data_IF_175329659870
#
_entry.id   IF_175329659870
#
_cell.length_a   1.000
_cell.length_b   1.000
_cell.length_c   1.000
_cell.angle_alpha   90.00
_cell.angle_beta   90.00
_cell.angle_gamma   90.00
#
_symmetry.space_group_name_H-M   'P 1'
#
loop_
_entity.id
_entity.type
_entity.pdbx_description
1 polymer ?
#
# COMPACT_ATOMS: atom_id res chain seq x y z
N UNK A 1 22.25 -18.08 -11.07
CA UNK A 1 21.62 -16.96 -11.54
C UNK A 1 20.04 -16.61 -11.78
N UNK A 2 19.42 -17.87 -12.39
CA UNK A 2 18.33 -18.14 -12.54
C UNK A 2 17.56 -17.92 -11.57
N UNK A 3 17.65 -19.12 -10.73
CA UNK A 3 16.79 -18.95 -9.15
C UNK A 3 16.54 -17.66 -8.72
N UNK A 4 18.11 -16.94 -8.39
CA UNK A 4 17.83 -15.46 -7.80
C UNK A 4 17.19 -14.84 -8.56
N UNK A 5 16.93 -15.00 -9.88
CA UNK A 5 16.42 -13.86 -10.91
C UNK A 5 14.82 -14.30 -11.06
N UNK A 6 14.53 -15.23 -10.69
CA UNK A 6 13.18 -15.90 -10.12
C UNK A 6 12.39 -15.40 -9.46
N UNK A 7 13.36 -15.90 -8.15
CA UNK A 7 12.53 -15.51 -6.58
C UNK A 7 12.78 -13.83 -6.73
N UNK A 8 13.66 -13.00 -7.54
CA UNK A 8 12.74 -11.46 -7.27
C UNK A 8 11.87 -10.83 -8.61
N UNK A 9 11.56 -11.67 -9.29
CA UNK A 9 10.46 -11.40 -9.79
C UNK A 9 9.49 -11.87 -9.41
N UNK A 10 9.37 -12.90 -8.57
CA UNK A 10 8.44 -13.16 -7.81
C UNK A 10 8.25 -12.52 -6.66
N UNK A 11 9.13 -12.05 -5.93
CA UNK A 11 8.97 -10.42 -4.88
C UNK A 11 8.07 -9.64 -5.51
N UNK A 12 8.75 -9.22 -6.44
CA UNK A 12 8.32 -7.99 -7.23
C UNK A 12 6.61 -7.76 -7.34
N UNK A 13 6.42 -9.16 -8.17
CA UNK A 13 5.21 -9.33 -8.94
C UNK A 13 4.03 -9.66 -7.75
N UNK A 14 4.62 -10.75 -6.59
CA UNK A 14 3.55 -11.30 -5.76
C UNK A 14 3.59 -10.41 -4.69
N UNK A 15 4.68 -10.91 -3.82
CA UNK A 15 5.40 -11.09 -2.23
C UNK A 15 4.76 -9.53 -2.29
N UNK A 16 5.05 -8.62 -2.36
CA UNK A 16 5.75 -7.38 -2.53
C UNK A 16 3.84 -6.68 -2.46
N UNK A 17 3.82 -7.02 -4.08
CA UNK A 17 2.18 -5.55 -3.85
C UNK A 17 0.88 -6.38 -3.18
N UNK A 18 1.32 -7.86 -2.73
CA UNK A 18 -0.11 -8.35 -1.80
C UNK A 18 -0.14 -7.80 -0.29
N UNK A 19 1.13 -6.59 0.24
CA UNK A 19 1.51 -6.14 1.02
C UNK A 19 1.62 -4.41 1.32
N UNK A 20 0.68 -4.16 -0.03
CA UNK A 20 1.06 -2.60 -0.47
C UNK A 20 2.61 -2.23 -0.57
N UNK A 21 3.55 -3.40 -0.47
CA UNK A 21 4.98 -2.45 -0.75
C UNK A 21 5.55 -2.07 -2.04
N UNK A 22 6.87 -0.90 -2.58
CA UNK A 22 7.12 -0.75 -3.47
C UNK A 22 8.24 -1.87 -4.20
N UNK A 23 7.97 -2.08 -5.10
CA UNK A 23 8.96 -2.86 -6.05
C UNK A 23 10.40 -2.19 -5.64
N UNK A 24 11.19 -3.39 -5.38
CA UNK A 24 12.58 -3.34 -5.27
C UNK A 24 13.67 -2.87 -7.03
N UNK A 25 13.82 -1.38 -7.21
CA UNK A 25 14.46 -0.93 -7.56
C UNK A 25 15.56 -1.57 -8.67
N UNK A 26 15.48 -1.98 -9.95
CA UNK A 26 16.47 -2.40 -10.22
C UNK A 26 17.88 -2.48 -10.32
N UNK A 27 18.03 -1.08 -9.71
CA UNK A 27 19.74 -0.05 -9.15
C UNK A 27 19.94 -1.42 -7.84
N UNK A 28 18.76 -1.16 -6.99
CA UNK A 28 19.15 -2.27 -5.92
C UNK A 28 19.69 -3.96 -5.73
N UNK A 29 18.49 -4.09 -6.43
CA UNK A 29 18.45 -5.68 -7.43
C UNK A 29 19.44 -6.64 -7.69
N UNK A 30 20.46 -5.23 -8.76
CA UNK A 30 21.82 -5.42 -9.53
C UNK A 30 22.76 -4.91 -9.08
N UNK A 31 22.70 -4.22 -7.94
CA UNK A 31 23.71 -3.31 -7.05
C UNK A 31 25.25 -4.05 -7.59
N UNK A 32 26.09 -3.99 -8.36
CA UNK A 32 27.02 -4.42 -8.10
C UNK A 32 28.73 -3.91 -7.56
N UNK A 33 29.40 -4.08 -7.29
CA UNK A 33 30.71 -3.56 -6.70
C UNK A 33 31.12 -2.48 -7.81
N UNK A 34 31.38 -1.46 -6.94
CA UNK A 34 31.75 -0.51 -8.07
C UNK A 34 33.53 -0.88 -8.31
N UNK A 35 33.53 -0.60 -9.72
CA UNK A 35 34.74 -0.38 -10.29
C UNK A 35 35.81 -0.82 -9.96
N UNK A 36 36.05 -1.43 -8.81
CA UNK A 36 37.71 -1.55 -7.87
C UNK A 36 37.87 -3.27 -8.04
N UNK A 37 39.11 -3.57 -9.33
CA UNK A 37 39.26 -4.74 -9.31
C UNK A 37 40.07 -5.23 -7.80
N UNK A 38 39.12 -6.04 -7.29
CA UNK A 38 39.84 -6.33 -5.57
C UNK A 38 40.40 -7.57 -5.88
N UNK A 39 40.21 -8.49 -7.13
CA UNK A 39 40.89 -9.48 -7.42
C UNK A 39 42.15 -9.61 -8.09
N UNK A 40 42.59 -8.42 -8.83
CA UNK A 40 43.77 -8.70 -9.62
C UNK A 40 45.05 -9.02 -9.00
N UNK A 41 45.07 -9.29 -7.27
CA UNK A 41 46.17 -10.45 -7.00
C UNK A 41 46.29 -11.61 -6.75
N UNK A 42 44.72 -12.22 -7.15
CA UNK A 42 44.91 -13.56 -7.74
C UNK A 42 45.15 -14.04 -8.70
N UNK A 43 46.17 -13.24 -9.95
CA UNK A 43 46.63 -13.38 -10.99
C UNK A 43 48.07 -13.79 -10.50
N UNK A 44 48.38 -13.36 -9.73
CA UNK A 44 49.97 -13.90 -9.34
C UNK A 44 49.65 -15.38 -8.73
N UNK A 45 48.56 -15.81 -8.67
CA UNK A 45 48.64 -17.28 -8.17
C UNK A 45 47.84 -17.97 -9.51
N UNK A 46 47.59 -17.60 -10.60
CA UNK A 46 46.64 -18.11 -11.36
C UNK A 46 46.66 -16.89 -12.61
N UNK A 47 47.70 -17.37 -13.72
CA UNK A 47 47.42 -16.60 -15.38
C UNK A 47 46.77 -16.75 -15.97
N UNK A 48 45.56 -17.37 -15.57
CA UNK A 48 44.18 -17.10 -16.29
C UNK A 48 43.50 -16.40 -16.14
N UNK A 49 43.61 -16.03 -14.81
CA UNK A 49 41.94 -14.86 -14.36
C UNK A 49 41.21 -15.90 -13.79
N UNK A 50 40.86 -17.18 -13.73
CA UNK A 50 40.06 -17.62 -13.38
C UNK A 50 39.69 -17.66 -12.00
N UNK A 51 40.77 -17.53 -11.57
CA UNK A 51 40.30 -17.58 -10.14
C UNK A 51 39.95 -16.19 -9.59
N UNK A 52 40.22 -15.12 -10.14
CA UNK A 52 39.81 -13.74 -10.24
C UNK A 52 38.28 -13.48 -10.69
N UNK A 53 38.06 -14.50 -11.74
CA UNK A 53 36.74 -13.67 -12.47
C UNK A 53 35.42 -14.77 -11.28
N UNK A 54 36.14 -16.03 -10.75
CA UNK A 54 35.20 -16.87 -10.19
C UNK A 54 34.98 -16.38 -8.86
N UNK A 55 35.66 -15.58 -8.27
CA UNK A 55 35.71 -14.90 -6.99
C UNK A 55 34.76 -13.35 -6.61
N UNK A 56 34.99 -12.99 -7.71
CA UNK A 56 34.42 -11.56 -8.18
C UNK A 56 32.67 -12.16 -8.69
N UNK A 57 32.38 -13.63 -9.26
CA UNK A 57 31.01 -13.85 -9.84
C UNK A 57 30.50 -14.43 -8.81
N UNK A 58 31.43 -14.69 -7.82
CA UNK A 58 30.67 -15.12 -6.04
C UNK A 58 30.57 -14.04 -5.54
N UNK A 59 31.16 -12.93 -5.41
CA UNK A 59 30.38 -11.72 -4.74
C UNK A 59 29.66 -11.24 -5.26
N UNK A 60 29.10 -11.05 -6.44
CA UNK A 60 28.64 -10.47 -6.99
C UNK A 60 27.00 -11.44 -6.59
N UNK A 61 26.96 -13.02 -6.50
CA UNK A 61 25.88 -13.90 -5.98
C UNK A 61 25.33 -13.66 -4.83
N UNK A 62 26.70 -13.34 -3.67
CA UNK A 62 26.20 -13.36 -2.41
C UNK A 62 25.52 -11.98 -1.88
N UNK A 63 26.24 -11.19 -3.03
CA UNK A 63 25.42 -9.60 -2.59
C UNK A 63 23.89 -9.32 -2.69
N UNK A 64 23.44 -10.05 -4.27
CA UNK A 64 22.27 -10.43 -4.85
C UNK A 64 21.45 -11.51 -3.75
N UNK A 65 21.79 -12.69 -3.22
CA UNK A 65 21.72 -13.05 -2.04
C UNK A 65 21.38 -12.34 -0.96
N UNK A 66 21.96 -11.66 -0.46
CA UNK A 66 21.76 -10.66 0.84
C UNK A 66 20.42 -9.90 0.64
N UNK A 67 20.82 -8.98 -0.51
CA UNK A 67 19.25 -7.99 -1.21
C UNK A 67 18.09 -9.06 -0.82
N UNK A 68 18.27 -10.29 -1.43
CA UNK A 68 17.06 -11.29 -1.51
C UNK A 68 16.03 -11.69 -0.47
N UNK A 69 17.68 -12.02 0.38
CA UNK A 69 16.90 -12.36 1.93
C UNK A 69 16.33 -10.85 2.81
N UNK A 70 17.14 -9.88 2.97
CA UNK A 70 16.34 -8.66 3.26
C UNK A 70 15.17 -8.51 2.72
N UNK A 71 14.69 -8.50 1.41
CA UNK A 71 13.43 -8.14 1.26
C UNK A 71 12.57 -9.22 1.97
N UNK A 72 13.06 -10.37 1.34
CA UNK A 72 11.76 -11.84 2.47
C UNK A 72 11.82 -11.30 3.89
N UNK A 73 13.18 -10.58 4.64
CA UNK A 73 12.54 -10.50 5.73
C UNK A 73 11.56 -9.70 5.93
N UNK A 74 11.40 -8.20 5.14
CA UNK A 74 10.60 -7.48 5.39
C UNK A 74 8.83 -7.92 4.68
N UNK A 75 8.92 -8.68 4.20
CA UNK A 75 7.53 -9.68 3.43
C UNK A 75 7.26 -10.32 4.53
N UNK A 76 8.20 -10.95 5.53
CA UNK A 76 7.60 -11.92 6.54
C UNK A 76 7.33 -11.26 7.50
N UNK A 77 7.85 -10.07 8.05
CA UNK A 77 7.40 -9.36 9.09
C UNK A 77 5.98 -9.08 8.73
N UNK A 78 5.52 -8.15 7.28
CA UNK A 78 4.31 -8.04 7.37
C UNK A 78 3.32 -9.28 6.97
N UNK A 79 3.69 -10.31 6.77
CA UNK A 79 3.17 -11.28 6.93
C UNK A 79 2.74 -11.95 8.17
N UNK A 80 3.11 -11.91 9.07
CA UNK A 80 2.89 -12.21 10.59
C UNK A 80 2.00 -11.01 10.62
N UNK A 81 1.50 -9.76 10.11
CA UNK A 81 0.92 -9.15 10.78
C UNK A 81 -0.75 -8.85 9.42
N UNK A 82 -0.75 -10.04 8.82
CA UNK A 82 -1.82 -10.05 7.84
C UNK A 82 -2.69 -10.01 8.64
N UNK A 83 -3.09 -10.44 10.01
CA UNK A 83 -4.49 -10.51 10.75
C UNK A 83 -4.89 -9.40 10.95
N UNK A 84 -3.95 -8.63 11.81
CA UNK A 84 -4.43 -7.08 11.89
C UNK A 84 -4.31 -6.63 10.63
N UNK A 85 -3.50 -6.40 9.79
CA UNK A 85 -4.16 -6.03 8.31
C UNK A 85 -5.49 -5.99 7.84
N UNK A 86 -6.16 -7.30 7.77
CA UNK A 86 -7.35 -8.27 7.75
C UNK A 86 -8.09 -6.86 8.33
N UNK A 87 -8.45 -7.17 9.39
CA UNK A 87 -9.49 -6.20 10.62
C UNK A 87 -9.27 -4.91 10.08
N UNK A 88 -8.23 -3.91 9.44
CA UNK A 88 -7.91 -3.02 9.25
C UNK A 88 -8.33 -2.39 8.10
N UNK A 89 -8.60 -3.51 6.60
CA UNK A 89 -9.02 -3.11 5.37
C UNK A 89 -10.11 -2.67 5.50
N UNK A 90 -10.68 -1.52 4.78
CA UNK A 90 -11.85 -1.21 5.01
C UNK A 90 -12.73 -2.16 3.71
N UNK A 91 -13.12 -3.30 4.40
CA UNK A 91 -14.03 -3.96 3.94
C UNK A 91 -15.72 -4.31 4.05
N UNK A 92 -16.14 -3.65 4.85
CA UNK A 92 -17.47 -3.72 5.24
C UNK A 92 -18.23 -2.37 5.03
N UNK A 93 -19.47 -2.53 4.55
CA UNK A 93 -20.50 -1.00 4.11
C UNK A 93 -20.24 -0.50 5.08
N UNK A 94 -20.12 0.76 5.54
CA UNK A 94 -20.41 2.24 6.09
C UNK A 94 -21.84 2.14 6.64
N UNK A 95 -22.58 1.67 6.31
CA UNK A 95 -24.39 1.51 6.49
C UNK A 95 -24.88 0.72 6.30
N UNK A 96 -25.95 0.56 6.74
CA UNK A 96 -26.69 -0.57 5.97
C UNK A 96 -27.14 -1.01 5.15
N UNK A 97 -26.77 -2.86 4.63
CA UNK A 97 -26.99 -2.93 2.65
C UNK A 97 -28.38 -3.26 2.68
N UNK A 98 -29.37 -2.51 3.68
CA UNK A 98 -30.99 -2.96 3.16
C UNK A 98 -31.46 -1.92 1.76
N UNK A 99 -31.55 -2.49 1.17
CA UNK A 99 -31.91 -1.54 0.30
C UNK A 99 -33.03 -0.52 -0.02
N UNK A 100 -33.90 -0.74 0.89
CA UNK A 100 -34.67 -0.13 0.98
C UNK A 100 -34.27 1.20 2.09
N UNK A 101 -33.47 1.03 2.12
CA UNK A 101 -33.26 2.06 3.51
C UNK A 101 -31.84 3.01 3.07
N UNK A 102 -30.75 2.51 1.71
CA UNK A 102 -29.94 2.93 1.38
C UNK A 102 -30.14 3.02 0.07
N UNK A 103 -29.53 4.24 -0.77
CA UNK A 103 -29.26 3.90 -2.21
C UNK A 103 -27.86 4.59 -2.35
N UNK A 104 -27.15 4.05 -3.53
CA UNK A 104 -25.90 4.25 -4.40
C UNK A 104 -26.58 5.30 -5.08
N UNK A 105 -26.63 6.68 -5.29
CA UNK A 105 -26.94 7.93 -6.19
C UNK A 105 -25.73 8.60 -6.83
N UNK A 106 -24.48 7.93 -6.51
CA UNK A 106 -23.18 8.45 -7.52
C UNK A 106 -22.04 7.69 -7.24
N UNK A 107 -21.34 7.40 -8.44
CA UNK A 107 -20.19 6.49 -8.57
C UNK A 107 -19.52 6.92 -8.30
N UNK A 108 -17.82 7.13 -7.82
CA UNK A 108 -16.74 6.96 -8.17
C UNK A 108 -16.69 7.29 -9.55
N UNK A 109 -15.59 8.33 -9.99
CA UNK A 109 -15.06 8.29 -11.19
C UNK A 109 -15.75 9.73 -11.94
N UNK A 110 -15.22 9.95 -13.07
CA UNK A 110 -15.91 11.43 -13.97
C UNK A 110 -17.56 11.58 -14.26
N UNK A 111 -17.81 12.44 -13.61
CA UNK A 111 -19.20 12.83 -13.59
C UNK A 111 -20.01 14.48 -13.59
N UNK A 112 -21.12 14.93 -14.16
CA UNK A 112 -21.73 16.27 -14.31
C UNK A 112 -21.92 16.60 -13.09
N UNK A 113 -21.21 17.62 -12.55
CA UNK A 113 -21.15 18.33 -10.90
C UNK A 113 -22.92 18.92 -10.77
N UNK A 114 -23.40 18.45 -10.41
CA UNK A 114 -24.70 18.65 -9.95
C UNK A 114 -25.61 20.24 -9.66
N UNK A 115 -24.12 21.02 -9.58
CA UNK A 115 -24.51 22.13 -9.05
C UNK A 115 -23.42 23.24 -10.23
N UNK A 116 -22.48 22.74 -10.45
CA UNK A 116 -21.74 23.55 -11.55
C UNK A 116 -22.20 23.31 -13.22
N UNK A 117 -22.70 21.79 -12.97
CA UNK A 117 -23.11 21.70 -14.49
C UNK A 117 -21.54 21.18 -15.49
N UNK A 118 -20.46 21.29 -15.16
CA UNK A 118 -19.55 20.67 -15.52
C UNK A 118 -18.89 19.40 -15.31
N UNK A 119 -17.93 18.75 -16.49
CA UNK A 119 -17.34 17.68 -15.69
C UNK A 119 -16.40 17.71 -14.40
N UNK A 120 -16.62 16.82 -13.50
CA UNK A 120 -15.76 17.15 -12.20
C UNK A 120 -15.50 15.55 -11.69
N UNK A 121 -14.48 15.16 -11.40
CA UNK A 121 -14.08 14.03 -11.11
C UNK A 121 -14.92 13.52 -9.63
N UNK A 122 -15.58 12.73 -9.25
CA UNK A 122 -15.94 12.32 -8.06
C UNK A 122 -15.10 11.20 -7.30
N UNK A 123 -14.40 11.60 -6.08
CA UNK A 123 -13.30 10.82 -5.40
C UNK A 123 -14.22 9.67 -4.64
N UNK A 124 -15.37 9.57 -4.43
CA UNK A 124 -15.88 8.43 -3.77
C UNK A 124 -17.19 8.42 -4.33
N UNK A 125 -18.30 7.43 -3.15
CA UNK A 125 -19.57 7.15 -3.41
C UNK A 125 -20.46 7.88 -3.10
N UNK A 126 -21.58 8.12 -2.95
CA UNK A 126 -22.54 9.25 -2.78
C UNK A 126 -23.76 7.92 -2.29
N UNK A 127 -24.37 7.53 -0.88
CA UNK A 127 -25.03 7.18 -0.36
C UNK A 127 -26.09 7.83 0.51
N UNK A 128 -27.31 8.05 -0.10
CA UNK A 128 -28.51 8.61 -0.12
C UNK A 128 -30.00 7.55 1.16
N UNK A 129 -30.13 8.26 1.54
CA UNK A 129 -30.96 7.38 2.48
C UNK A 129 -32.20 8.39 2.35
N UNK A 130 -33.78 8.21 2.46
CA UNK A 130 -35.20 9.00 2.66
C UNK A 130 -35.58 9.02 4.10
N UNK A 131 -34.28 8.65 5.48
CA UNK A 131 -34.54 8.62 6.57
C UNK A 131 -32.94 9.30 6.90
N UNK A 132 -33.22 10.81 7.64
CA UNK A 132 -32.48 11.33 8.65
C UNK A 132 -31.47 10.85 9.50
N UNK A 133 -30.22 10.98 9.51
CA UNK A 133 -29.59 10.49 10.84
C UNK A 133 -29.41 8.99 10.97
N UNK A 134 -29.66 8.22 9.80
CA UNK A 134 -29.18 6.59 10.28
C UNK A 134 -27.73 7.04 10.55
N UNK A 135 -26.97 5.85 11.57
CA UNK A 135 -25.97 5.83 11.82
C UNK A 135 -24.55 5.17 11.04
N UNK A 136 -23.69 5.83 10.97
CA UNK A 136 -22.43 5.28 9.65
C UNK A 136 -21.17 4.90 10.60
N UNK A 137 -20.94 3.54 10.37
CA UNK A 137 -19.79 2.98 11.21
C UNK A 137 -18.32 3.01 10.31
N UNK A 138 -17.56 2.72 10.83
CA UNK A 138 -16.15 2.59 10.36
C UNK A 138 -15.84 1.41 9.53
N UNK A 139 -15.14 1.28 8.66
CA UNK A 139 -15.50 -0.22 7.13
C UNK A 139 -14.41 -0.36 7.74
N UNK A 140 -13.51 -0.59 8.61
CA UNK A 140 -12.50 -1.26 9.21
C UNK A 140 -11.88 -0.82 10.37
N UNK A 141 -11.14 -1.65 11.10
CA UNK A 141 -10.79 -1.04 12.54
C UNK A 141 -9.57 0.52 11.83
N UNK A 142 -9.60 0.95 13.21
CA UNK A 142 -8.68 2.49 12.30
C UNK A 142 -8.82 2.92 13.96
N UNK A 143 -7.53 4.14 13.74
CA UNK A 143 -8.11 5.48 14.59
C UNK A 143 -8.61 6.07 14.10
N UNK A 144 -9.19 7.38 14.48
CA UNK A 144 -9.86 8.37 13.98
C UNK A 144 -8.47 9.80 14.22
N UNK A 145 -8.71 10.22 12.79
CA UNK A 145 -7.13 10.92 12.53
C UNK A 145 -7.98 12.27 12.71
N UNK A 146 -8.93 12.78 12.11
CA UNK A 146 -9.37 13.89 12.01
C UNK A 146 -10.97 13.52 11.79
N UNK A 147 -11.50 15.28 12.79
CA UNK A 147 -12.67 15.13 12.70
C UNK A 147 -13.13 17.18 12.77
N UNK A 148 -13.89 16.77 11.58
CA UNK A 148 -13.61 18.76 11.21
C UNK A 148 -14.92 19.15 9.95
N UNK A 149 -14.97 20.33 9.67
CA UNK A 149 -16.08 21.27 9.37
C UNK A 149 -15.54 21.91 7.96
N UNK A 150 -16.00 21.48 7.22
CA UNK A 150 -15.32 22.19 5.37
C UNK A 150 -16.91 22.49 4.94
N UNK A 151 -16.62 24.21 5.45
CA UNK A 151 -18.11 25.00 4.71
C UNK A 151 -18.01 24.30 3.39
N UNK A 152 -17.10 24.38 2.43
CA UNK A 152 -16.98 24.80 0.60
C UNK A 152 -17.70 23.42 -0.21
N UNK A 153 -17.48 21.85 1.29
CA UNK A 153 -17.22 20.87 -0.03
C UNK A 153 -17.69 19.42 0.72
N UNK A 154 -17.20 19.01 1.94
CA UNK A 154 -17.47 17.81 2.35
C UNK A 154 -18.66 17.67 4.10
N UNK A 155 -18.82 19.34 4.20
CA UNK A 155 -19.71 19.47 5.46
C UNK A 155 -18.81 18.75 6.78
N UNK A 156 -19.75 18.41 7.76
CA UNK A 156 -18.95 17.56 8.91
C UNK A 156 -18.38 16.14 8.26
N UNK A 157 -17.14 16.02 8.48
CA UNK A 157 -16.64 15.15 7.85
C UNK A 157 -15.38 14.52 9.40
N UNK A 158 -15.30 12.66 9.03
CA UNK A 158 -14.15 11.98 10.03
C UNK A 158 -13.47 11.48 8.51
N UNK A 159 -12.01 11.61 9.42
CA UNK A 159 -11.42 10.61 8.37
C UNK A 159 -10.42 9.71 9.33
N UNK A 160 -10.52 8.47 9.39
CA UNK A 160 -10.29 7.31 9.96
C UNK A 160 -8.62 6.59 9.20
N UNK A 161 -7.86 6.64 9.68
CA UNK A 161 -6.81 6.48 9.64
C UNK A 161 -6.73 4.43 9.81
N UNK A 162 -6.74 3.56 9.20
CA UNK A 162 -6.66 2.39 9.29
C UNK A 162 -5.41 1.48 9.19
N UNK A 163 -4.08 2.55 9.16
CA UNK A 163 -2.99 1.57 9.04
C UNK A 163 -2.90 1.33 7.53
N UNK A 164 -1.82 0.62 7.26
CA UNK A 164 -1.25 -0.42 6.17
C UNK A 164 -1.46 1.07 4.93
N UNK A 165 -1.60 2.06 5.09
CA UNK A 165 -1.80 2.84 3.92
C UNK A 165 -3.56 3.17 3.32
N UNK A 166 -4.18 2.71 4.72
CA UNK A 166 -5.68 2.97 3.95
C UNK A 166 -6.50 4.13 5.03
N UNK A 167 -7.10 4.80 4.03
CA UNK A 167 -7.53 6.15 5.37
C UNK A 167 -9.06 6.36 4.34
N UNK A 168 -9.70 6.58 5.41
CA UNK A 168 -11.31 6.36 4.79
C UNK A 168 -12.21 8.07 5.12
N UNK A 169 -12.95 8.32 4.19
CA UNK A 169 -13.38 9.60 4.65
C UNK A 169 -14.65 9.34 4.88
N UNK A 170 -16.01 9.77 5.82
CA UNK A 170 -16.87 10.13 5.74
C UNK A 170 -17.58 11.19 6.04
N UNK A 171 -18.28 11.49 4.76
CA UNK A 171 -18.44 13.20 4.92
C UNK A 171 -20.15 13.54 4.82
N UNK A 172 -20.53 14.71 5.00
CA UNK A 172 -22.22 15.10 5.02
C UNK A 172 -22.51 14.79 6.12
N UNK A 173 -22.01 14.41 7.60
CA UNK A 173 -22.65 13.80 8.50
C UNK A 173 -23.28 15.22 9.28
N UNK A 174 -24.03 14.56 10.15
CA UNK A 174 -25.35 15.23 11.14
C UNK A 174 -24.45 16.06 11.67
N UNK A 175 -23.63 14.65 12.70
CA UNK A 175 -23.13 15.62 13.87
C UNK A 175 -21.38 13.42 13.78
N UNK A 176 -20.59 14.41 14.23
CA UNK A 176 -19.51 13.18 15.12
C UNK A 176 -19.84 12.60 16.32
N UNK A 177 -20.15 11.14 15.88
CA UNK A 177 -20.60 10.69 17.53
C UNK A 177 -18.81 9.87 18.26
N UNK A 178 -17.27 10.86 17.40
CA UNK A 178 -16.63 10.34 18.33
C UNK A 178 -15.34 10.87 18.02
N UNK A 179 -14.12 10.92 18.34
CA UNK A 179 -13.50 12.32 18.97
C UNK A 179 -11.83 11.90 17.85
N UNK A 180 -11.29 12.91 17.69
CA UNK A 180 -10.24 12.65 17.23
C UNK A 180 -8.84 11.51 18.16
N UNK A 181 -8.60 10.47 17.50
CA UNK A 181 -7.53 9.69 18.60
C UNK A 181 -8.14 8.35 18.77
N UNK A 182 -9.54 8.50 18.86
CA UNK A 182 -10.59 7.22 19.46
C UNK A 182 -10.24 6.39 18.33
N UNK A 183 -10.05 5.05 19.02
CA UNK A 183 -9.81 3.66 18.43
C UNK A 183 -11.19 3.19 18.05
#
# INVERSE_FOLDING_TARGET
>A
NNLLRELQIRDNTVYRPIFGMDTLSSDIAQAGFGGVDRYSFLELYDASGKLASLSAKLDILSKKAYVQVKSLDEVSVLAKRSEEMAQCIPTIPPVTTDKNKIRLVSRFGMRTDPFTKKPKFHHGVDLSSPRQGLPIYATGDGVVLKVAHDFMGYGNYIIVDHGFGYKTRYAHLRAALVSEGQL
#
